data_IF_338683654264
#
_entry.id   IF_338683654264
#
_cell.length_a   1.000
_cell.length_b   1.000
_cell.length_c   1.000
_cell.angle_alpha   90.00
_cell.angle_beta   90.00
_cell.angle_gamma   90.00
#
_symmetry.space_group_name_H-M   'P 1'
#
loop_
_entity.id
_entity.type
_entity.pdbx_description
1 polymer ?
#
# COMPACT_ATOMS: atom_id res chain seq x y z
N UNK A 1 5.38 -11.16 2.62
CA UNK A 1 4.52 -11.48 1.38
C UNK A 1 4.58 -12.57 0.67
N UNK A 2 5.80 -12.40 -0.16
CA UNK A 2 6.25 -13.93 -0.72
C UNK A 2 5.43 -15.02 -0.69
N UNK A 3 6.35 -15.12 1.13
CA UNK A 3 6.30 -16.46 1.18
C UNK A 3 5.37 -17.19 1.94
N UNK A 4 3.98 -16.13 2.27
CA UNK A 4 2.86 -17.15 2.93
C UNK A 4 2.23 -18.08 1.89
N UNK A 5 1.98 -18.21 0.84
CA UNK A 5 1.44 -18.99 0.46
C UNK A 5 1.98 -20.51 0.54
N UNK A 6 3.29 -20.53 0.90
CA UNK A 6 4.18 -21.40 1.14
C UNK A 6 4.17 -22.29 2.85
N UNK A 7 3.97 -21.43 3.52
CA UNK A 7 3.54 -21.32 4.76
C UNK A 7 2.43 -21.96 5.70
N UNK A 8 2.96 -23.46 6.23
CA UNK A 8 1.74 -24.19 6.76
C UNK A 8 1.64 -23.95 8.46
N UNK A 9 2.76 -23.62 8.97
CA UNK A 9 2.36 -23.51 10.49
C UNK A 9 3.36 -21.84 10.74
N UNK A 10 2.58 -21.31 11.59
CA UNK A 10 3.28 -19.86 12.16
C UNK A 10 3.51 -19.84 13.53
N UNK A 11 4.65 -20.09 14.54
CA UNK A 11 4.89 -20.31 15.75
C UNK A 11 4.38 -18.67 16.09
N UNK A 12 4.27 -17.97 17.15
CA UNK A 12 4.19 -17.10 17.56
C UNK A 12 5.07 -17.17 19.20
N UNK A 13 6.17 -16.47 19.48
CA UNK A 13 6.81 -16.43 20.17
C UNK A 13 6.51 -14.71 21.28
N UNK A 14 6.05 -15.22 22.30
CA UNK A 14 6.20 -13.81 23.37
C UNK A 14 7.09 -13.57 23.52
N UNK A 15 8.07 -13.17 23.21
CA UNK A 15 9.30 -12.85 23.28
C UNK A 15 9.91 -11.24 22.59
N UNK A 16 10.51 -10.81 23.35
CA UNK A 16 10.80 -8.85 22.95
C UNK A 16 12.47 -9.68 22.31
N UNK A 17 12.45 -9.90 21.10
CA UNK A 17 13.62 -10.10 20.08
C UNK A 17 14.05 -8.97 19.89
N UNK A 18 13.78 -8.11 19.37
CA UNK A 18 13.93 -6.82 18.95
C UNK A 18 13.34 -5.52 19.61
N UNK A 19 13.94 -4.48 20.16
CA UNK A 19 13.35 -3.60 20.66
C UNK A 19 13.91 -2.09 19.70
N UNK A 20 12.95 -1.79 19.04
CA UNK A 20 12.68 -0.40 18.01
C UNK A 20 12.79 0.55 18.94
N UNK A 21 14.00 2.16 18.89
CA UNK A 21 13.58 3.02 19.53
C UNK A 21 12.76 3.95 18.66
N UNK A 22 11.92 4.37 18.89
CA UNK A 22 10.91 5.56 17.96
C UNK A 22 11.15 6.49 18.34
N UNK A 23 11.03 7.44 17.74
CA UNK A 23 11.35 8.92 17.87
C UNK A 23 12.53 9.25 17.19
N UNK A 24 13.08 8.83 16.07
CA UNK A 24 14.55 9.55 15.45
C UNK A 24 13.78 10.16 14.40
N UNK A 25 14.54 11.32 14.02
CA UNK A 25 14.18 12.07 12.46
C UNK A 25 14.31 11.63 11.34
N UNK A 26 15.39 10.32 11.82
CA UNK A 26 16.13 9.74 10.29
C UNK A 26 14.73 8.68 10.16
N UNK A 27 13.70 8.41 10.76
CA UNK A 27 13.21 6.94 10.51
C UNK A 27 12.96 6.84 9.73
N UNK A 28 12.62 5.02 9.21
CA UNK A 28 11.80 5.05 7.20
C UNK A 28 10.47 5.60 7.49
N UNK A 29 9.82 5.13 8.67
CA UNK A 29 8.87 5.41 8.53
C UNK A 29 8.08 7.70 8.78
N UNK A 30 8.81 8.77 8.32
CA UNK A 30 8.93 10.04 8.65
C UNK A 30 8.43 9.91 7.31
N UNK A 31 7.39 10.75 6.94
CA UNK A 31 6.81 10.89 5.56
C UNK A 31 7.30 11.54 4.88
N UNK A 32 8.59 12.32 5.32
CA UNK A 32 9.29 13.35 3.89
C UNK A 32 10.59 12.43 3.34
N UNK A 33 10.82 11.47 4.63
CA UNK A 33 12.11 10.21 3.84
C UNK A 33 11.22 9.20 3.53
N UNK A 34 9.62 8.37 3.46
CA UNK A 34 8.93 8.11 2.50
C UNK A 34 8.84 8.75 1.21
N UNK A 35 8.27 10.25 1.17
CA UNK A 35 8.84 10.21 -0.31
C UNK A 35 9.69 10.71 -0.97
N UNK A 36 10.87 11.07 -0.40
CA UNK A 36 12.13 10.93 -0.69
C UNK A 36 12.54 9.54 -1.49
N UNK A 37 12.05 8.67 -1.03
CA UNK A 37 12.07 7.22 -1.05
C UNK A 37 11.05 6.46 -1.86
N UNK A 38 10.26 7.17 -2.55
CA UNK A 38 9.42 6.57 -2.73
C UNK A 38 9.21 5.64 -4.01
N UNK A 39 10.24 5.64 -4.83
CA UNK A 39 10.26 4.77 -6.11
C UNK A 39 10.65 3.50 -5.31
N UNK A 40 11.25 2.94 -4.02
CA UNK A 40 11.71 2.21 -3.96
C UNK A 40 10.31 1.52 -3.26
N UNK A 41 9.79 2.42 -2.67
CA UNK A 41 7.87 1.62 -1.91
C UNK A 41 7.36 0.88 -3.46
N UNK A 42 7.48 1.83 -4.62
CA UNK A 42 6.75 1.53 -5.95
C UNK A 42 7.73 0.08 -6.43
N UNK A 43 8.76 0.23 -6.17
CA UNK A 43 9.21 -1.20 -6.51
C UNK A 43 8.81 -2.46 -5.79
N UNK A 44 8.61 -2.44 -4.96
CA UNK A 44 8.31 -3.53 -3.69
C UNK A 44 6.63 -3.68 -3.85
N UNK A 45 5.62 -2.97 -4.26
CA UNK A 45 4.22 -2.63 -4.58
C UNK A 45 4.13 -3.32 -5.90
N UNK A 46 5.00 -2.90 -6.78
CA UNK A 46 5.35 -4.01 -8.42
C UNK A 46 5.30 -5.12 -8.26
N UNK A 47 6.44 -5.31 -7.02
CA UNK A 47 7.03 -7.49 -6.93
C UNK A 47 6.13 -7.62 -6.28
N UNK A 48 5.05 -7.07 -5.40
CA UNK A 48 4.28 -8.28 -4.67
C UNK A 48 2.93 -8.24 -5.46
N UNK A 49 2.94 -7.36 -6.44
CA UNK A 49 1.70 -7.60 -7.59
C UNK A 49 2.18 -8.85 -8.62
N UNK A 50 3.69 -8.48 -8.83
CA UNK A 50 3.92 -10.08 -9.77
C UNK A 50 4.14 -11.24 -8.72
N UNK A 51 4.00 -11.09 -8.13
CA UNK A 51 4.79 -12.51 -7.17
C UNK A 51 3.37 -13.96 -6.98
N UNK A 52 2.11 -13.53 -7.05
CA UNK A 52 1.46 -14.22 -6.79
C UNK A 52 0.10 -14.01 -7.63
N UNK A 53 -0.42 -15.27 -8.77
CA UNK A 53 -1.65 -14.81 -9.26
C UNK A 53 -2.58 -15.40 -7.64
N UNK A 54 -3.39 -13.95 -6.90
CA UNK A 54 -3.80 -13.76 -6.09
C UNK A 54 -5.26 -14.35 -6.04
N UNK A 55 -6.19 -14.67 -7.23
CA UNK A 55 -7.34 -15.26 -8.01
C UNK A 55 -6.73 -16.99 -7.56
N UNK A 56 -5.48 -17.68 -7.56
CA UNK A 56 -5.55 -19.03 -7.79
C UNK A 56 -5.19 -19.47 -6.60
N UNK A 57 -5.11 -19.08 -5.20
CA UNK A 57 -4.92 -19.03 -3.70
C UNK A 57 -5.60 -20.05 -3.26
N UNK A 58 -6.20 -20.59 -2.75
CA UNK A 58 -7.04 -21.92 -2.62
C UNK A 58 -7.81 -21.34 -1.26
N UNK A 59 -6.99 -21.05 -0.49
CA UNK A 59 -7.48 -20.74 1.04
C UNK A 59 -7.60 -19.55 0.65
N UNK A 60 -9.08 -19.42 0.84
CA UNK A 60 -9.89 -18.07 1.09
C UNK A 60 -9.67 -16.64 2.32
N UNK A 61 -9.29 -17.03 3.04
CA UNK A 61 -8.50 -16.30 4.44
C UNK A 61 -7.28 -15.60 3.95
N UNK A 62 -6.11 -16.69 3.64
CA UNK A 62 -5.24 -16.12 3.02
C UNK A 62 -5.16 -15.07 1.73
N UNK A 63 -6.23 -15.45 0.59
CA UNK A 63 -6.30 -14.21 -0.65
C UNK A 63 -7.15 -13.21 -0.02
N UNK A 64 -7.87 -13.28 0.80
CA UNK A 64 -8.55 -11.82 1.19
C UNK A 64 -7.50 -11.15 2.31
N UNK A 65 -6.29 -12.15 3.05
CA UNK A 65 -5.57 -11.54 3.56
C UNK A 65 -4.73 -10.35 2.72
N UNK A 66 -3.84 -11.24 1.99
CA UNK A 66 -2.96 -10.59 0.15
C UNK A 66 -3.45 -9.40 -0.46
N UNK A 67 -4.99 -9.71 -0.55
CA UNK A 67 -5.36 -9.19 -1.23
C UNK A 67 -5.76 -7.52 -0.62
N UNK A 68 -5.65 -7.59 0.59
CA UNK A 68 -5.96 -6.12 1.59
C UNK A 68 -4.85 -5.50 1.85
N UNK A 69 -3.73 -6.53 1.59
CA UNK A 69 -2.74 -5.76 2.34
C UNK A 69 -1.98 -5.02 0.92
N UNK A 70 -2.16 -6.21 0.41
CA UNK A 70 -1.47 -5.01 -1.29
C UNK A 70 -2.25 -4.22 -1.22
N UNK A 71 -3.99 -4.08 -1.25
CA UNK A 71 -4.33 -2.68 -1.18
C UNK A 71 -3.69 -1.64 -0.50
N UNK A 72 -3.69 -2.08 1.02
CA UNK A 72 -3.16 -1.72 1.64
C UNK A 72 -1.37 -0.75 1.26
N UNK A 73 -0.69 -1.00 0.63
CA UNK A 73 0.51 -0.64 -0.22
C UNK A 73 0.06 0.34 -1.35
N UNK A 74 -1.00 -0.36 -2.26
CA UNK A 74 -1.50 0.95 -3.20
C UNK A 74 -1.97 1.96 -2.37
N UNK A 75 -2.95 1.97 -1.35
CA UNK A 75 -3.52 3.14 -0.60
C UNK A 75 -2.60 4.42 -0.49
N UNK A 76 -1.29 3.81 0.21
CA UNK A 76 -0.49 4.51 0.69
C UNK A 76 1.06 5.28 0.05
N UNK A 77 1.26 4.37 -1.32
CA UNK A 77 1.68 4.61 -2.58
C UNK A 77 0.98 6.14 -2.99
N UNK A 78 -0.32 5.64 -3.16
CA UNK A 78 -0.84 6.97 -3.87
C UNK A 78 -1.16 7.81 -2.71
N UNK A 79 -0.89 7.45 -1.52
CA UNK A 79 -1.50 8.95 -0.54
C UNK A 79 -0.03 9.41 -0.73
N UNK A 80 1.27 9.44 -0.79
CA UNK A 80 2.33 9.79 -0.45
C UNK A 80 2.53 10.35 -2.22
N UNK A 81 2.27 9.64 -3.20
CA UNK A 81 2.47 10.27 -4.53
C UNK A 81 1.19 11.37 -4.61
N UNK A 82 0.31 11.72 -3.74
CA UNK A 82 -0.58 12.88 -4.30
C UNK A 82 -0.41 13.64 -3.50
N UNK A 83 0.12 13.83 -2.48
CA UNK A 83 1.04 14.69 -0.98
C UNK A 83 1.99 15.07 -1.41
N UNK A 84 2.88 14.85 -2.48
CA UNK A 84 4.24 15.44 -3.24
C UNK A 84 3.70 16.52 -4.15
N UNK A 85 2.36 15.53 -5.21
CA UNK A 85 1.79 16.25 -5.99
C UNK A 85 2.48 17.04 -7.13
N UNK A 86 3.51 16.73 -7.06
CA UNK A 86 4.73 17.03 -8.60
C UNK A 86 4.18 16.03 -9.44
N UNK A 87 4.02 16.74 -11.33
CA UNK A 87 3.59 16.58 -11.85
C UNK A 87 4.30 14.69 -12.39
N UNK A 88 5.63 14.66 -11.78
CA UNK A 88 6.46 13.38 -11.80
C UNK A 88 5.45 12.51 -11.15
N UNK A 89 5.60 12.94 -9.67
CA UNK A 89 4.53 11.74 -8.60
C UNK A 89 3.10 11.47 -9.13
N UNK A 90 2.23 12.38 -9.90
CA UNK A 90 1.36 11.98 -10.13
C UNK A 90 1.03 11.02 -11.45
N UNK A 91 2.06 11.49 -12.24
CA UNK A 91 2.45 10.29 -13.56
C UNK A 91 2.98 8.88 -12.45
N UNK A 92 3.98 9.02 -11.91
CA UNK A 92 3.85 7.67 -11.32
C UNK A 92 2.96 6.81 -10.56
N UNK A 93 1.82 7.70 -9.82
CA UNK A 93 0.57 6.99 -9.17
C UNK A 93 0.10 6.60 -10.19
N UNK A 94 -0.27 7.04 -11.84
CA UNK A 94 -1.22 6.64 -12.66
C UNK A 94 -0.44 5.71 -12.94
N UNK A 95 0.71 5.79 -13.70
CA UNK A 95 1.32 4.14 -13.70
C UNK A 95 1.45 2.68 -12.84
N UNK A 96 2.02 3.15 -11.54
CA UNK A 96 1.30 2.18 -10.33
C UNK A 96 -0.25 1.29 -10.94
N UNK A 97 -1.10 2.20 -10.65
CA UNK A 97 -2.43 1.98 -10.96
C UNK A 97 -3.06 0.92 -12.59
N UNK A 98 -2.06 1.39 -13.64
CA UNK A 98 -2.37 1.13 -14.90
C UNK A 98 -1.73 -0.56 -14.45
N UNK A 99 -0.20 -0.64 -14.06
CA UNK A 99 0.45 -1.43 -13.41
C UNK A 99 -0.51 -2.74 -13.16
N UNK A 100 -1.22 -2.59 -12.27
CA UNK A 100 -2.10 -3.33 -11.55
C UNK A 100 -3.32 -3.79 -12.03
N UNK A 101 -3.49 -2.88 -12.90
CA UNK A 101 -4.91 -3.08 -13.75
C UNK A 101 -4.41 -4.44 -14.63
N UNK A 102 -3.10 -3.97 -15.34
CA UNK A 102 -2.38 -4.47 -16.36
C UNK A 102 -2.56 -6.03 -16.02
N UNK A 103 -1.73 -6.38 -15.05
CA UNK A 103 -1.44 -7.87 -13.88
C UNK A 103 -2.59 -8.45 -13.84
N UNK A 104 -3.27 -7.75 -12.84
CA UNK A 104 -4.21 -8.84 -12.14
C UNK A 104 -5.51 -7.66 -11.97
N UNK A 105 -6.71 -7.88 -13.26
CA UNK A 105 -7.66 -7.04 -13.38
C UNK A 105 -8.49 -7.61 -12.21
N UNK A 106 -8.96 -8.87 -11.81
CA UNK A 106 -9.32 -8.95 -10.41
C UNK A 106 -9.20 -8.60 -9.30
N UNK A 107 -8.07 -8.43 -8.90
CA UNK A 107 -7.63 -7.72 -7.51
C UNK A 107 -7.70 -5.98 -7.88
N UNK A 108 -6.83 -5.54 -9.17
CA UNK A 108 -7.56 -3.72 -9.86
C UNK A 108 -9.36 -3.68 -9.05
N UNK A 109 -10.09 -4.85 -9.58
CA UNK A 109 -11.89 -4.49 -9.37
C UNK A 109 -11.84 -4.85 -8.24
N UNK A 110 -11.50 -5.64 -7.15
CA UNK A 110 -11.71 -5.89 -5.87
C UNK A 110 -11.18 -5.05 -4.49
N UNK A 111 -9.76 -4.05 -5.02
CA UNK A 111 -9.61 -2.66 -4.10
C UNK A 111 -10.03 -1.75 -5.15
N UNK A 112 -10.42 -1.43 -6.35
CA UNK A 112 -11.12 -0.16 -6.65
C UNK A 112 -13.00 0.30 -6.25
N UNK A 113 -13.29 -1.53 -6.24
CA UNK A 113 -15.14 -1.34 -5.95
C UNK A 113 -15.24 -0.68 -4.79
N UNK A 114 -14.40 -1.48 -3.82
CA UNK A 114 -14.41 -0.99 -1.87
C UNK A 114 -14.43 0.37 -1.83
N UNK A 115 -15.48 0.75 -0.84
CA UNK A 115 -15.44 2.14 -0.21
C UNK A 115 -14.16 3.05 0.06
N UNK A 116 -12.76 2.50 0.14
CA UNK A 116 -11.17 2.75 0.14
C UNK A 116 -10.80 3.06 -0.94
N UNK A 117 -11.06 2.22 -2.17
CA UNK A 117 -10.19 2.67 -3.52
C UNK A 117 -11.29 3.28 -4.57
N UNK A 118 -12.52 3.40 -4.25
CA UNK A 118 -13.18 4.67 -5.37
C UNK A 118 -12.19 5.77 -4.97
N UNK A 119 -11.99 6.34 -4.28
CA UNK A 119 -11.73 7.90 -3.77
C UNK A 119 -10.28 8.15 -4.35
N UNK A 120 -9.33 7.02 -4.37
CA UNK A 120 -8.28 6.75 -4.92
C UNK A 120 -8.10 6.81 -6.56
N UNK A 121 -9.02 6.91 -7.51
CA UNK A 121 -9.66 6.87 -8.77
C UNK A 121 -9.48 8.53 -9.14
N UNK A 122 -10.16 9.19 -8.37
CA UNK A 122 -10.03 10.68 -8.50
C UNK A 122 -9.13 11.27 -8.76
N UNK A 123 -9.54 12.31 -10.22
CA UNK A 123 -8.01 12.55 -11.11
C UNK A 123 -7.82 14.09 -10.53
N UNK A 124 -9.34 14.61 -9.89
CA UNK A 124 -9.21 15.93 -9.76
C UNK A 124 -8.68 16.35 -8.48
N UNK A 125 -8.42 17.91 -8.12
CA UNK A 125 -7.98 18.77 -7.31
C UNK A 125 -9.03 18.25 -6.13
N UNK A 126 -10.38 17.99 -6.02
CA UNK A 126 -11.03 17.75 -5.15
C UNK A 126 -10.90 16.49 -4.62
N UNK A 127 -10.73 15.45 -5.50
CA UNK A 127 -10.40 14.10 -5.11
C UNK A 127 -8.85 13.96 -4.94
N UNK A 128 -7.63 14.77 -4.71
CA UNK A 128 -6.27 14.84 -4.18
C UNK A 128 -6.83 15.20 -2.89
N UNK A 129 -7.66 16.35 -2.13
CA UNK A 129 -7.90 17.04 -1.18
C UNK A 129 -8.62 15.38 -0.65
N UNK A 130 -9.52 15.19 -1.09
CA UNK A 130 -9.97 13.91 -0.22
C UNK A 130 -9.27 12.72 0.23
N UNK A 131 -8.18 12.62 -0.59
CA UNK A 131 -7.11 11.08 -0.48
C UNK A 131 -5.86 11.92 0.55
N UNK A 132 -5.99 13.16 0.82
CA UNK A 132 -4.49 14.02 1.58
C UNK A 132 -5.80 13.62 2.74
N UNK A 133 -6.88 14.05 3.00
CA UNK A 133 -7.67 14.02 4.66
C UNK A 133 -7.77 12.80 4.83
N UNK A 134 -8.37 11.72 4.03
CA UNK A 134 -8.46 10.30 4.82
C UNK A 134 -6.89 9.88 4.71
N UNK A 135 -5.87 10.11 4.12
CA UNK A 135 -4.58 9.60 5.01
C UNK A 135 -4.09 10.21 6.42
N UNK A 136 -4.75 11.50 6.28
CA UNK A 136 -4.26 12.94 7.55
C UNK A 136 -4.92 12.08 8.84
N UNK A 137 -6.56 11.45 8.58
CA UNK A 137 -7.01 11.37 9.92
C UNK A 137 -6.93 9.12 9.95
N UNK A 138 -6.13 8.81 8.96
CA UNK A 138 -5.65 7.32 9.51
C UNK A 138 -4.71 7.09 10.34
N UNK A 139 -3.74 8.71 9.68
CA UNK A 139 -2.64 8.63 10.57
C UNK A 139 -2.88 9.20 12.08
N UNK A 140 -3.56 9.92 12.39
CA UNK A 140 -4.23 10.49 13.71
C UNK A 140 -4.36 9.38 14.70
N UNK A 141 -5.48 8.40 13.92
CA UNK A 141 -6.11 7.11 14.42
C UNK A 141 -4.99 6.06 15.37
N UNK A 142 -4.15 5.95 13.59
CA UNK A 142 -2.97 4.68 14.15
C UNK A 142 -1.58 5.11 14.45
N UNK A 143 -1.73 6.45 14.95
CA UNK A 143 -0.43 6.91 14.95
C UNK A 143 1.02 6.09 14.29
N UNK A 144 1.04 6.44 13.06
CA UNK A 144 2.00 6.20 12.15
C UNK A 144 3.06 7.63 12.30
N UNK A 145 3.65 7.33 13.81
CA UNK A 145 4.72 8.29 13.83
C UNK A 145 6.45 7.56 14.06
#
# INVERSE_FOLDING_TARGET
YIPLPYVNTIFYLDVDLYRYFIGREDQSVNEAIMIKRIDQQLKVTKLMIDSHDLSSIKNKKLQSYMTKYLAMMMIVSSALLVKDGTPESLRKRQELWDYLKSNSKRVYRDITNKKFGRPLQLKSKVGRQVIILGYRFCNKIYGFN
#
